data_IF_602002636965
#
_entry.id   IF_602002636965
#
_cell.length_a   1.000
_cell.length_b   1.000
_cell.length_c   1.000
_cell.angle_alpha   90.00
_cell.angle_beta   90.00
_cell.angle_gamma   90.00
#
_symmetry.space_group_name_H-M   'P 1'
#
loop_
_entity.id
_entity.type
_entity.pdbx_description
1 polymer ?
#
# COMPACT_ATOMS: atom_id res chain seq x y z
N UNK A 1 31.95 20.33 -9.30
CA UNK A 1 32.83 19.87 -8.40
C UNK A 1 32.45 19.96 -7.01
N UNK A 2 32.03 18.37 -6.48
CA UNK A 2 31.78 18.23 -4.66
C UNK A 2 32.99 18.58 -4.13
N UNK A 3 34.06 18.71 -4.58
CA UNK A 3 35.61 18.69 -3.68
C UNK A 3 35.83 19.93 -3.60
N UNK A 4 35.17 21.17 -3.49
CA UNK A 4 35.19 22.50 -3.54
C UNK A 4 35.35 23.11 -1.74
N UNK A 5 35.07 22.48 -1.03
CA UNK A 5 35.28 22.76 0.45
C UNK A 5 36.11 21.96 0.52
N UNK A 6 36.60 23.11 2.43
CA UNK A 6 38.24 22.82 2.84
C UNK A 6 38.54 21.66 3.45
N UNK A 7 37.24 20.76 3.47
CA UNK A 7 37.60 19.56 4.26
C UNK A 7 36.67 18.44 3.58
N UNK A 8 37.30 17.91 2.69
CA UNK A 8 37.79 16.65 1.78
C UNK A 8 37.74 15.64 2.10
N UNK A 9 39.15 15.47 3.29
CA UNK A 9 39.09 14.60 4.32
C UNK A 9 38.19 14.17 5.22
N UNK A 10 37.38 15.40 5.44
CA UNK A 10 36.19 14.78 6.64
C UNK A 10 35.03 14.08 5.89
N UNK A 11 34.54 14.69 4.42
CA UNK A 11 33.64 13.83 3.78
C UNK A 11 34.08 12.68 3.41
N UNK A 12 35.67 12.39 3.16
CA UNK A 12 35.79 11.06 3.29
C UNK A 12 35.56 10.08 4.56
N UNK A 13 36.06 10.30 5.44
CA UNK A 13 35.27 9.96 6.57
C UNK A 13 33.91 9.98 7.16
N UNK A 14 33.27 10.79 6.93
CA UNK A 14 31.79 10.65 7.10
C UNK A 14 31.29 9.56 5.84
N UNK A 15 31.66 10.00 4.44
CA UNK A 15 31.05 8.54 3.61
C UNK A 15 31.51 7.07 4.17
N UNK A 16 32.61 6.99 4.88
CA UNK A 16 32.86 5.53 5.13
C UNK A 16 32.37 4.87 6.88
N UNK A 17 32.12 6.36 7.50
CA UNK A 17 31.58 5.92 8.59
C UNK A 17 29.89 5.51 8.19
N UNK A 18 29.47 6.33 7.18
CA UNK A 18 27.82 6.19 7.21
C UNK A 18 27.44 4.65 6.31
N UNK A 19 29.34 4.21 5.13
CA UNK A 19 28.78 2.94 4.92
C UNK A 19 28.50 1.76 6.23
N UNK A 20 30.25 1.77 6.54
CA UNK A 20 29.91 1.10 8.20
C UNK A 20 28.78 1.34 9.04
N UNK A 21 28.06 2.11 9.32
CA UNK A 21 26.70 1.94 10.06
C UNK A 21 25.31 1.52 9.34
N UNK A 22 25.65 1.58 7.65
CA UNK A 22 24.36 1.42 6.68
C UNK A 22 25.12 0.59 5.53
N UNK A 23 25.90 -0.86 5.58
CA UNK A 23 26.42 -1.62 4.93
C UNK A 23 24.89 -1.92 3.95
N UNK A 24 23.98 -2.06 4.30
CA UNK A 24 22.35 -2.48 3.55
C UNK A 24 22.68 -1.83 2.27
N UNK A 25 23.12 -0.39 2.43
CA UNK A 25 22.62 0.66 1.48
C UNK A 25 23.80 0.17 -0.02
N UNK A 26 24.70 -0.18 0.05
CA UNK A 26 25.57 0.16 -1.28
C UNK A 26 25.04 -0.93 -2.18
N UNK A 27 24.72 -2.10 -2.23
CA UNK A 27 24.26 -3.00 -3.22
C UNK A 27 23.27 -2.56 -3.89
N UNK A 28 21.90 -2.26 -3.25
CA UNK A 28 20.92 -1.66 -3.67
C UNK A 28 20.78 -0.42 -4.74
N UNK A 29 21.60 0.46 -3.90
CA UNK A 29 21.95 1.90 -4.53
C UNK A 29 22.58 1.25 -5.96
N UNK A 30 23.90 0.27 -5.85
CA UNK A 30 24.70 0.27 -6.85
C UNK A 30 23.55 0.03 -8.57
N UNK A 31 22.79 -0.99 -7.98
CA UNK A 31 21.44 -1.98 -8.92
C UNK A 31 20.94 -0.44 -9.26
N UNK A 32 20.45 0.36 -8.40
CA UNK A 32 19.78 1.54 -8.88
C UNK A 32 19.89 2.64 -9.72
N UNK A 33 21.81 2.54 -9.55
CA UNK A 33 22.45 3.21 -10.82
C UNK A 33 23.06 2.31 -11.80
N UNK A 34 22.91 0.98 -11.82
CA UNK A 34 22.99 0.16 -13.02
C UNK A 34 24.81 -0.15 -13.15
N UNK A 35 25.33 0.12 -11.74
CA UNK A 35 26.60 0.20 -11.85
C UNK A 35 26.81 -1.18 -11.02
N UNK A 36 28.03 -2.12 -11.79
CA UNK A 36 28.36 -3.47 -11.26
C UNK A 36 29.24 -3.13 -10.16
N UNK A 37 29.66 -3.75 -9.00
CA UNK A 37 30.79 -3.56 -8.21
C UNK A 37 31.65 -4.52 -8.42
N UNK A 38 32.84 -3.96 -8.17
CA UNK A 38 34.02 -4.95 -8.43
C UNK A 38 34.08 -6.24 -7.62
N UNK A 39 34.60 -7.15 -8.11
CA UNK A 39 34.82 -8.28 -7.38
C UNK A 39 35.59 -8.39 -6.16
N UNK A 40 36.17 -7.45 -5.57
CA UNK A 40 36.37 -7.26 -3.81
C UNK A 40 35.04 -6.96 -3.31
N UNK A 41 34.07 -6.12 -3.64
CA UNK A 41 33.08 -5.87 -3.05
C UNK A 41 31.85 -7.07 -2.97
N UNK A 42 31.91 -7.45 -4.49
CA UNK A 42 30.83 -8.62 -4.90
C UNK A 42 31.41 -9.86 -3.97
N UNK A 43 32.29 -10.52 -3.70
CA UNK A 43 32.90 -11.43 -2.76
C UNK A 43 32.54 -10.88 -1.26
N UNK A 44 32.61 -9.86 -0.26
CA UNK A 44 33.35 -9.46 0.31
C UNK A 44 31.69 -9.71 1.63
N UNK A 45 31.22 -10.33 2.36
CA UNK A 45 30.21 -10.51 3.06
C UNK A 45 29.84 -9.08 3.65
N UNK A 46 30.52 -8.55 4.29
CA UNK A 46 30.32 -7.23 4.98
C UNK A 46 28.87 -6.37 4.18
N UNK A 47 29.33 -6.40 2.55
CA UNK A 47 28.13 -5.98 1.48
C UNK A 47 27.23 -6.73 1.36
N UNK A 48 27.65 -8.48 1.10
CA UNK A 48 27.18 -8.88 -0.01
C UNK A 48 25.38 -9.23 1.18
N UNK A 49 26.10 -9.76 2.68
CA UNK A 49 24.95 -10.15 3.60
C UNK A 49 24.80 -9.15 4.35
N UNK A 50 24.62 -7.75 3.98
CA UNK A 50 23.92 -7.00 4.94
C UNK A 50 22.60 -6.89 4.81
N UNK A 51 21.64 -6.91 4.05
CA UNK A 51 20.29 -6.79 3.65
C UNK A 51 19.85 -7.48 4.36
N UNK A 52 20.35 -9.08 4.36
CA UNK A 52 19.85 -9.79 5.46
C UNK A 52 20.08 -10.20 6.96
N UNK A 53 21.31 -9.56 6.92
CA UNK A 53 21.87 -9.22 8.75
C UNK A 53 20.83 -8.17 9.35
N UNK A 54 20.48 -7.48 8.62
CA UNK A 54 19.62 -6.69 8.92
C UNK A 54 17.80 -6.76 9.57
N UNK A 55 17.45 -5.59 10.55
CA UNK A 55 16.00 -5.73 11.15
C UNK A 55 15.08 -5.47 9.63
N UNK A 56 14.39 -5.91 9.74
CA UNK A 56 13.16 -5.47 8.56
C UNK A 56 12.81 -3.90 8.25
N UNK A 57 13.04 -3.07 9.55
CA UNK A 57 12.27 -1.61 9.80
C UNK A 57 13.29 -1.13 9.18
N UNK A 58 15.18 -1.34 9.18
CA UNK A 58 16.34 -1.00 8.44
C UNK A 58 16.37 -1.11 7.15
N UNK A 59 15.54 -1.99 6.47
CA UNK A 59 15.57 -2.73 5.12
C UNK A 59 14.73 -1.90 3.98
N UNK A 60 13.20 -1.61 4.92
CA UNK A 60 12.84 -0.48 4.33
C UNK A 60 12.80 0.84 4.10
N UNK A 61 13.54 1.33 5.48
CA UNK A 61 14.57 2.73 5.21
C UNK A 61 15.58 2.61 4.35
N UNK A 62 16.61 1.95 4.08
CA UNK A 62 17.58 1.77 3.02
C UNK A 62 16.57 1.62 1.83
N UNK A 63 15.80 0.98 1.75
CA UNK A 63 15.16 0.82 -0.19
C UNK A 63 14.35 2.44 0.08
N UNK A 64 13.81 3.06 0.88
CA UNK A 64 13.19 4.29 1.15
C UNK A 64 14.25 5.24 0.70
N UNK A 65 15.62 5.36 1.43
CA UNK A 65 16.60 6.18 1.01
C UNK A 65 16.47 6.27 -0.25
N UNK A 66 17.30 5.05 -0.82
CA UNK A 66 18.38 4.76 -2.31
C UNK A 66 16.53 5.20 -3.52
N UNK A 67 15.76 4.59 -3.53
CA UNK A 67 15.02 4.82 -4.61
C UNK A 67 14.30 6.76 -4.63
N UNK A 68 14.53 7.51 -3.38
CA UNK A 68 14.50 8.74 -3.40
C UNK A 68 15.84 9.43 -3.85
N UNK A 69 17.06 8.97 -3.37
CA UNK A 69 18.57 9.51 -3.51
C UNK A 69 19.15 8.85 -4.52
N UNK A 70 18.65 7.97 -5.03
CA UNK A 70 20.04 7.23 -6.03
C UNK A 70 20.14 8.01 -7.26
N UNK A 71 19.50 9.04 -8.14
CA UNK A 71 20.00 9.76 -9.08
C UNK A 71 21.06 10.49 -8.67
N UNK A 72 21.56 11.30 -7.27
CA UNK A 72 22.55 11.58 -7.59
C UNK A 72 23.48 10.96 -7.13
N UNK A 73 23.64 9.98 -6.69
CA UNK A 73 24.97 9.28 -7.29
C UNK A 73 24.80 9.00 -8.85
N UNK A 74 24.55 9.04 -9.68
CA UNK A 74 24.61 8.86 -10.98
C UNK A 74 25.36 10.19 -11.53
N UNK A 75 25.95 11.16 -10.59
CA UNK A 75 27.13 12.02 -11.29
C UNK A 75 28.28 11.39 -11.40
N UNK A 76 29.13 11.76 -12.57
CA UNK A 76 30.34 11.38 -12.98
C UNK A 76 31.08 11.06 -12.16
N UNK A 77 31.49 12.25 -10.78
CA UNK A 77 32.41 12.10 -9.99
C UNK A 77 32.63 11.39 -8.48
N UNK A 78 30.97 11.06 -8.44
CA UNK A 78 30.49 10.50 -6.95
C UNK A 78 30.66 8.92 -7.25
N UNK A 79 30.60 8.68 -8.45
CA UNK A 79 30.67 7.05 -8.19
C UNK A 79 31.87 6.67 -8.13
N UNK A 80 32.79 7.49 -8.37
CA UNK A 80 34.48 6.74 -8.59
C UNK A 80 34.59 7.12 -7.09
N UNK A 81 34.42 8.22 -6.10
CA UNK A 81 34.44 8.52 -4.77
C UNK A 81 33.96 7.49 -4.22
N UNK A 82 32.58 7.14 -4.63
CA UNK A 82 32.20 5.99 -3.48
C UNK A 82 33.07 4.65 -3.31
N UNK A 83 33.42 4.54 -4.79
CA UNK A 83 34.12 3.14 -4.88
C UNK A 83 35.32 3.11 -4.15
N UNK A 84 36.16 4.58 -4.12
CA UNK A 84 37.50 4.38 -3.77
C UNK A 84 37.00 4.38 -1.69
N UNK A 85 36.33 5.16 -1.47
CA UNK A 85 35.73 5.00 0.21
C UNK A 85 34.91 3.73 0.60
N UNK A 86 34.22 2.98 -0.57
CA UNK A 86 34.44 1.33 0.28
C UNK A 86 35.70 0.58 0.23
N UNK A 87 36.32 0.30 -0.93
CA UNK A 87 37.62 0.04 -0.45
C UNK A 87 38.32 0.51 0.61
N UNK A 88 38.17 1.51 0.88
CA UNK A 88 39.01 2.00 2.68
C UNK A 88 38.22 1.35 3.68
N UNK A 89 36.81 0.93 3.15
CA UNK A 89 35.58 0.74 4.38
C UNK A 89 36.06 -0.59 4.72
N UNK A 90 36.20 -1.33 3.29
CA UNK A 90 36.66 -2.84 3.62
C UNK A 90 37.81 -3.36 4.28
N UNK A 91 39.20 -2.68 4.01
CA UNK A 91 40.34 -2.19 4.61
C UNK A 91 40.32 -2.18 6.23
N UNK A 92 39.28 -1.00 6.82
CA UNK A 92 39.05 -1.07 7.90
C UNK A 92 38.64 -2.60 8.80
N UNK A 93 37.26 -2.95 7.90
CA UNK A 93 36.74 -4.37 8.40
C UNK A 93 37.60 -5.32 8.40
N UNK A 94 38.43 -5.38 7.06
CA UNK A 94 39.98 -6.19 7.20
C UNK A 94 40.86 -6.32 8.45
N UNK A 95 40.53 -5.06 8.88
CA UNK A 95 41.65 -4.99 10.09
C UNK A 95 40.78 -4.73 11.53
N UNK A 96 39.31 -5.32 11.21
CA UNK A 96 38.36 -5.09 12.58
C UNK A 96 38.32 -4.10 13.64
N UNK A 97 38.29 -2.63 12.49
CA UNK A 97 37.90 -1.55 13.33
C UNK A 97 36.39 -1.85 14.04
N UNK A 98 36.97 -1.70 15.88
CA UNK A 98 35.70 -1.58 16.86
C UNK A 98 34.79 -0.82 16.47
N UNK A 99 34.73 0.43 15.88
CA UNK A 99 33.68 0.93 15.24
C UNK A 99 32.32 0.24 14.20
N UNK A 100 33.42 -1.05 13.95
CA UNK A 100 32.14 -2.01 13.18
C UNK A 100 31.13 -2.41 14.08
N UNK A 101 31.47 -2.95 15.11
CA UNK A 101 30.79 -3.55 16.38
C UNK A 101 29.77 -2.90 17.46
N UNK A 102 30.29 -1.26 17.19
CA UNK A 102 29.62 -0.52 17.80
C UNK A 102 28.55 0.06 17.06
N UNK A 103 28.62 0.17 15.49
CA UNK A 103 27.36 0.42 14.70
C UNK A 103 26.83 -0.68 14.38
N UNK A 104 26.78 -2.10 15.00
CA UNK A 104 26.09 -3.07 14.52
C UNK A 104 25.11 -3.16 15.54
N UNK A 105 25.91 -2.61 16.94
CA UNK A 105 24.93 -2.66 18.52
C UNK A 105 24.13 -1.28 18.21
N UNK A 106 24.43 -0.42 17.65
CA UNK A 106 23.74 1.19 17.42
C UNK A 106 22.88 0.37 16.63
N UNK A 107 22.53 0.10 15.08
CA UNK A 107 21.28 -0.44 13.87
C UNK A 107 20.53 -1.60 15.12
N UNK A 108 21.05 -2.47 15.86
CA UNK A 108 19.93 -3.02 16.35
C UNK A 108 19.22 -2.40 17.57
N UNK A 109 19.57 -1.62 17.86
CA UNK A 109 18.67 -0.97 19.25
C UNK A 109 18.02 0.12 18.38
N UNK A 110 18.32 0.57 17.54
CA UNK A 110 17.79 2.57 16.85
C UNK A 110 16.48 1.76 16.02
N UNK A 111 17.06 0.59 14.98
CA UNK A 111 15.79 0.40 14.10
C UNK A 111 14.89 -1.34 14.54
N UNK A 112 14.12 -1.14 15.72
CA UNK A 112 13.54 -2.60 16.39
C UNK A 112 12.91 -2.33 15.29
N UNK A 113 11.56 -1.49 15.28
CA UNK A 113 10.14 -1.45 14.13
C UNK A 113 10.20 -0.23 13.64
N UNK A 114 9.52 -0.54 12.27
CA UNK A 114 9.18 0.90 12.01
C UNK A 114 7.77 1.86 12.51
N UNK A 115 8.14 2.81 13.12
CA UNK A 115 7.36 4.11 13.31
C UNK A 115 5.84 3.97 12.66
N UNK A 116 4.56 4.56 12.84
CA UNK A 116 3.69 4.62 12.30
C UNK A 116 3.69 5.84 10.96
N UNK A 117 3.86 6.92 11.60
CA UNK A 117 4.90 7.93 10.81
C UNK A 117 5.16 7.56 9.63
N UNK A 118 5.97 6.84 9.30
CA UNK A 118 6.89 6.17 8.48
C UNK A 118 6.08 5.34 7.91
N UNK A 119 5.40 4.50 8.16
CA UNK A 119 4.38 3.88 7.30
C UNK A 119 3.25 4.34 6.65
N UNK A 120 2.81 5.59 6.84
CA UNK A 120 1.83 6.54 6.51
C UNK A 120 2.33 7.10 5.14
N UNK A 121 3.94 7.63 5.37
CA UNK A 121 4.44 8.44 4.31
C UNK A 121 4.96 7.05 3.53
N UNK A 122 5.37 5.46 3.86
CA UNK A 122 5.60 4.93 2.71
C UNK A 122 3.83 4.70 2.12
N UNK A 123 2.85 4.89 2.05
CA UNK A 123 1.62 4.60 1.64
C UNK A 123 1.40 5.77 0.50
N UNK A 124 1.40 6.91 2.05
CA UNK A 124 1.03 7.95 0.99
C UNK A 124 2.12 8.69 -0.49
N UNK A 125 3.63 8.23 -0.34
CA UNK A 125 4.26 8.59 -0.95
C UNK A 125 4.19 7.92 -2.65
N UNK A 126 3.42 7.14 -2.01
CA UNK A 126 3.50 5.99 -3.61
C UNK A 126 4.84 5.14 -4.27
N UNK A 127 5.44 5.15 -3.49
CA UNK A 127 7.08 4.63 -4.05
C UNK A 127 6.93 3.27 -4.46
N UNK A 128 6.65 2.94 -5.47
CA UNK A 128 7.03 1.48 -6.13
C UNK A 128 7.69 0.97 -5.66
N UNK A 129 9.13 0.86 -5.83
CA UNK A 129 9.50 0.30 -5.49
C UNK A 129 10.52 -0.14 -3.82
N UNK A 130 9.34 0.91 -3.05
CA UNK A 130 9.30 0.47 -1.22
C UNK A 130 8.31 -0.66 -1.16
N UNK A 131 8.25 -1.80 -0.69
CA UNK A 131 7.71 -2.46 0.02
C UNK A 131 7.43 -2.43 1.89
N UNK A 132 6.42 -2.64 2.56
CA UNK A 132 6.36 -2.90 3.37
C UNK A 132 5.42 -4.11 4.27
N UNK A 133 5.92 -5.11 4.58
CA UNK A 133 4.86 -6.32 4.75
C UNK A 133 4.13 -5.94 5.95
N UNK A 134 4.53 -5.16 7.26
CA UNK A 134 4.32 -4.49 8.18
C UNK A 134 2.72 -4.43 8.15
N UNK A 135 2.07 -3.73 7.03
CA UNK A 135 1.22 -2.93 6.81
C UNK A 135 0.15 -3.75 6.49
N UNK A 136 0.07 -5.26 6.55
CA UNK A 136 -1.47 -6.21 5.57
C UNK A 136 -2.25 -6.04 7.03
N UNK A 137 -1.73 -5.47 8.11
CA UNK A 137 -2.83 -5.97 9.52
C UNK A 137 -3.91 -4.82 10.22
N UNK A 138 -3.93 -4.04 8.93
CA UNK A 138 -5.05 -2.91 9.47
C UNK A 138 -5.69 -2.49 8.05
N UNK A 139 -6.93 -2.05 8.06
CA UNK A 139 -7.91 -1.58 7.20
C UNK A 139 -7.15 -0.13 6.65
N UNK A 140 -6.86 -0.07 5.22
CA UNK A 140 -5.76 1.06 5.04
C UNK A 140 -7.45 1.87 4.36
N UNK A 141 -7.87 3.03 5.08
CA UNK A 141 -8.78 3.93 4.77
C UNK A 141 -7.99 4.72 4.21
N UNK A 142 -9.05 4.90 2.78
CA UNK A 142 -8.96 5.11 1.24
C UNK A 142 -8.55 7.07 1.53
N UNK A 143 -8.65 7.54 2.79
CA UNK A 143 -8.73 9.08 3.16
C UNK A 143 -7.52 9.53 4.41
N UNK A 144 -7.49 8.46 4.40
CA UNK A 144 -6.02 8.75 6.13
C UNK A 144 -5.18 7.26 6.49
N UNK A 145 -4.43 6.38 5.60
CA UNK A 145 -3.78 5.77 5.94
C UNK A 145 -3.40 5.35 7.09
N UNK A 146 -3.66 4.79 8.05
CA UNK A 146 -3.07 4.34 9.79
C UNK A 146 -3.11 5.60 10.05
N UNK A 147 -5.10 5.85 10.67
CA UNK A 147 -5.21 7.24 11.79
C UNK A 147 -4.29 7.02 13.02
N UNK A 148 -4.06 8.22 13.85
CA UNK A 148 -3.34 8.51 15.37
C UNK A 148 -4.11 7.32 16.01
N UNK A 149 -3.56 6.43 17.14
CA UNK A 149 -4.23 5.96 18.59
C UNK A 149 -5.52 6.56 18.99
N UNK A 150 -5.03 7.92 19.11
CA UNK A 150 -5.61 9.02 19.88
C UNK A 150 -6.55 9.71 18.98
N UNK A 151 -7.14 9.31 17.73
CA UNK A 151 -7.99 9.92 16.92
C UNK A 151 -9.41 10.00 17.41
N UNK A 152 -10.05 10.90 17.21
CA UNK A 152 -11.51 11.31 18.01
C UNK A 152 -11.88 11.36 16.63
N UNK A 153 -13.30 9.79 16.37
CA UNK A 153 -13.95 10.01 15.29
C UNK A 153 -15.25 10.77 15.90
N UNK A 154 -15.33 11.55 15.81
CA UNK A 154 -16.62 12.76 15.79
C UNK A 154 -18.07 12.00 15.62
N UNK A 155 -17.91 11.63 14.22
CA UNK A 155 -18.61 10.90 13.38
C UNK A 155 -19.03 9.26 13.75
N UNK A 156 -19.57 8.99 14.54
CA UNK A 156 -19.81 7.38 14.63
C UNK A 156 -21.24 6.82 13.76
N UNK A 157 -20.84 6.45 12.54
CA UNK A 157 -21.61 5.65 11.25
C UNK A 157 -22.77 4.73 12.32
N UNK A 158 -23.71 4.89 11.81
CA UNK A 158 -25.15 3.93 12.46
C UNK A 158 -24.96 2.77 11.92
N UNK A 159 -25.00 1.12 12.75
CA UNK A 159 -24.88 0.09 12.45
C UNK A 159 -25.91 0.07 11.44
N UNK A 160 -25.47 0.10 9.85
CA UNK A 160 -26.31 -0.37 8.73
C UNK A 160 -26.85 -1.73 9.32
N UNK A 161 -27.91 -2.10 10.02
CA UNK A 161 -28.29 -3.39 9.78
C UNK A 161 -28.05 -4.06 8.09
N UNK A 162 -26.88 -4.66 7.56
CA UNK A 162 -26.98 -5.40 6.74
C UNK A 162 -28.47 -6.14 6.32
N UNK A 163 -29.20 -5.58 5.64
CA UNK A 163 -30.82 -6.15 4.90
C UNK A 163 -30.52 -5.27 3.34
N UNK A 164 -31.31 -6.44 2.68
CA UNK A 164 -30.78 -7.12 1.63
C UNK A 164 -30.37 -6.34 0.11
N UNK A 165 -29.86 -7.13 -0.13
CA UNK A 165 -29.26 -6.55 -1.90
C UNK A 165 -29.53 -5.26 -2.48
N UNK A 166 -28.76 -4.40 -2.71
CA UNK A 166 -29.49 -2.83 -3.20
C UNK A 166 -30.81 -2.91 -4.16
N UNK A 167 -30.63 -4.16 -4.61
CA UNK A 167 -31.83 -4.00 -6.02
C UNK A 167 -33.03 -4.37 -4.82
N UNK A 168 -33.13 -5.44 -3.62
CA UNK A 168 -34.29 -5.48 -2.82
C UNK A 168 -34.82 -4.52 -2.05
N UNK A 169 -33.91 -3.79 -1.59
CA UNK A 169 -34.22 -2.32 -1.70
C UNK A 169 -35.10 -1.18 -2.41
N UNK A 170 -34.36 -1.33 -3.79
CA UNK A 170 -34.58 -0.59 -4.69
C UNK A 170 -36.21 -0.92 -5.12
N UNK A 171 -36.77 -2.29 -4.98
CA UNK A 171 -37.97 -2.48 -5.54
C UNK A 171 -38.73 -2.22 -3.88
N UNK A 172 -38.34 -2.48 -2.85
CA UNK A 172 -39.18 -2.20 -1.85
C UNK A 172 -39.41 -0.96 -1.70
N UNK A 173 -38.56 0.03 -2.17
CA UNK A 173 -38.82 1.54 -2.32
C UNK A 173 -39.85 2.15 -3.56
N UNK A 174 -40.63 0.94 -4.24
CA UNK A 174 -41.50 1.46 -5.51
C UNK A 174 -43.08 0.45 -4.51
N UNK A 175 -42.73 0.04 -3.37
CA UNK A 175 -44.37 0.09 -2.49
C UNK A 175 -44.66 1.32 -1.90
N UNK A 176 -46.29 1.46 -1.76
CA UNK A 176 -46.81 2.22 -1.07
C UNK A 176 -46.37 2.65 0.26
N UNK A 177 -45.93 1.86 0.93
CA UNK A 177 -45.41 1.88 2.40
C UNK A 177 -44.26 1.72 2.60
N UNK A 178 -43.06 1.87 1.71
CA UNK A 178 -42.05 2.17 2.09
C UNK A 178 -41.34 2.89 3.52
N UNK A 179 -40.69 2.57 4.55
CA UNK A 179 -40.27 3.51 5.41
C UNK A 179 -38.74 3.18 5.78
N UNK A 180 -37.25 3.76 4.92
CA UNK A 180 -36.40 2.98 5.21
C UNK A 180 -35.83 2.87 6.62
N UNK A 181 -36.41 3.97 7.43
CA UNK A 181 -36.46 3.51 8.58
C UNK A 181 -36.90 2.27 9.73
N UNK A 182 -38.03 1.39 9.17
CA UNK A 182 -38.85 0.53 9.90
C UNK A 182 -38.24 -0.74 9.44
N UNK A 183 -37.67 -1.05 8.42
CA UNK A 183 -36.74 -2.52 7.52
C UNK A 183 -35.65 -3.19 9.25
N UNK A 184 -35.26 -2.32 10.45
CA UNK A 184 -34.87 -2.66 11.27
C UNK A 184 -35.62 -3.28 12.80
N UNK A 185 -37.04 -3.25 12.25
CA UNK A 185 -37.95 -3.47 13.41
C UNK A 185 -38.41 -4.85 13.05
N UNK A 186 -38.46 -5.46 14.43
CA UNK A 186 -38.76 -6.73 14.39
C UNK A 186 -40.01 -7.25 13.99
N UNK A 187 -40.70 -8.27 13.04
CA UNK A 187 -41.83 -8.81 12.94
C UNK A 187 -42.49 -9.25 14.42
N UNK A 188 -43.43 -8.14 14.71
CA UNK A 188 -44.45 -8.26 15.43
C UNK A 188 -45.43 -9.07 14.62
N UNK A 189 -45.66 -9.83 15.45
CA UNK A 189 -46.89 -10.64 14.90
C UNK A 189 -48.22 -9.88 14.41
N UNK A 190 -49.66 -10.29 13.74
CA UNK A 190 -50.54 -9.64 13.53
C UNK A 190 -51.28 -10.18 14.29
N UNK A 191 -51.54 -8.63 15.48
CA UNK A 191 -52.45 -9.13 16.44
C UNK A 191 -53.70 -8.27 15.60
N UNK A 192 -55.28 -9.18 16.00
CA UNK A 192 -56.61 -8.88 15.59
C UNK A 192 -56.95 -7.05 16.18
N UNK A 193 -57.27 -6.42 15.06
CA UNK A 193 -58.59 -5.97 15.36
C UNK A 193 -59.24 -5.00 14.20
N UNK A 194 -60.63 -5.10 13.85
CA UNK A 194 -60.87 -4.19 13.44
C UNK A 194 -61.19 -4.27 11.83
N UNK A 195 -62.98 -5.15 11.73
CA UNK A 195 -63.14 -4.71 9.97
C UNK A 195 -63.68 -3.28 10.30
N UNK A 196 -64.02 -2.51 8.90
CA UNK A 196 -64.71 -1.86 8.36
C UNK A 196 -64.14 -1.10 7.09
N UNK A 197 -65.06 -1.57 5.87
CA UNK A 197 -64.69 -0.35 4.72
C UNK A 197 -64.15 -1.06 3.53
N UNK A 198 -65.17 -1.84 2.39
CA UNK A 198 -64.65 -1.60 1.19
C UNK A 198 -63.04 -1.71 0.43
N UNK A 199 -63.26 -2.93 0.85
CA UNK A 199 -61.42 -3.54 0.68
C UNK A 199 -61.18 -4.69 -0.53
N UNK A 200 -62.38 -4.93 -1.14
CA UNK A 200 -62.07 -6.21 -1.96
C UNK A 200 -61.57 -5.65 -3.30
N UNK A 201 -62.30 -4.42 -4.00
CA UNK A 201 -61.72 -4.16 -5.27
C UNK A 201 -60.12 -3.72 -5.30
N UNK A 202 -59.95 -2.85 -4.41
CA UNK A 202 -58.64 -2.55 -3.86
C UNK A 202 -57.26 -3.77 -3.74
N UNK A 203 -57.60 -4.49 -3.42
CA UNK A 203 -56.71 -5.67 -3.16
C UNK A 203 -56.63 -6.55 -4.20
N UNK A 204 -57.76 -6.71 -4.88
CA UNK A 204 -57.95 -7.59 -6.19
C UNK A 204 -57.10 -6.64 -7.24
N UNK A 205 -57.33 -5.33 -7.44
CA UNK A 205 -56.64 -3.93 -8.40
C UNK A 205 -54.78 -4.58 -8.02
N UNK A 206 -54.73 -4.44 -6.83
CA UNK A 206 -53.35 -4.24 -6.32
C UNK A 206 -52.91 -5.96 -6.64
N UNK A 207 -53.54 -6.66 -6.72
CA UNK A 207 -52.92 -8.09 -6.79
C UNK A 207 -52.80 -8.23 -8.41
N UNK A 208 -53.64 -7.87 -9.22
CA UNK A 208 -53.35 -7.36 -10.85
C UNK A 208 -52.26 -6.50 -11.26
N UNK A 209 -52.40 -5.67 -10.60
CA UNK A 209 -50.41 -4.80 -10.24
C UNK A 209 -49.52 -5.29 -10.12
N UNK A 210 -49.46 -5.98 -8.97
CA UNK A 210 -48.08 -7.24 -8.85
C UNK A 210 -47.66 -7.96 -10.18
N UNK A 211 -48.80 -8.86 -10.70
CA UNK A 211 -48.82 -9.81 -11.26
C UNK A 211 -48.09 -8.90 -12.77
N UNK A 212 -48.96 -7.99 -13.30
CA UNK A 212 -48.73 -6.98 -14.09
C UNK A 212 -47.17 -6.65 -14.25
N UNK A 213 -46.81 -6.48 -12.71
CA UNK A 213 -45.43 -5.58 -12.56
C UNK A 213 -44.11 -7.01 -12.85
N UNK A 214 -44.53 -7.97 -12.32
CA UNK A 214 -43.74 -9.07 -12.25
C UNK A 214 -43.12 -9.66 -13.32
N UNK A 215 -44.42 -9.42 -14.83
CA UNK A 215 -44.10 -10.10 -15.99
C UNK A 215 -43.38 -8.60 -16.87
N UNK A 216 -43.64 -7.87 -16.31
CA UNK A 216 -42.66 -6.56 -17.30
C UNK A 216 -41.35 -6.94 -16.83
N UNK A 217 -41.01 -6.92 -15.68
CA UNK A 217 -39.11 -7.18 -14.92
C UNK A 217 -39.04 -8.53 -15.56
N UNK A 218 -39.42 -9.47 -15.58
CA UNK A 218 -39.24 -11.23 -16.54
C UNK A 218 -38.37 -10.39 -17.88
N UNK A 219 -39.57 -10.00 -18.17
CA UNK A 219 -39.27 -9.19 -19.71
C UNK A 219 -38.36 -8.43 -20.29
N UNK A 220 -37.79 -7.03 -19.01
CA UNK A 220 -37.63 -6.39 -19.18
C UNK A 220 -35.72 -7.15 -18.40
N UNK A 221 -35.87 -8.09 -17.53
CA UNK A 221 -34.28 -8.91 -17.06
C UNK A 221 -34.16 -9.64 -18.61
N UNK A 222 -34.89 -10.58 -18.99
CA UNK A 222 -34.67 -11.09 -20.46
C UNK A 222 -34.07 -10.13 -21.48
N UNK A 223 -34.34 -8.68 -21.37
CA UNK A 223 -34.22 -7.51 -22.74
C UNK A 223 -32.99 -6.67 -22.12
N UNK A 224 -32.47 -6.97 -21.05
CA UNK A 224 -30.71 -6.42 -20.61
C UNK A 224 -29.77 -7.32 -21.58
N UNK A 225 -29.61 -6.72 -22.65
CA UNK A 225 -28.39 -7.18 -23.26
C UNK A 225 -27.25 -6.18 -22.53
N UNK A 226 -26.14 -6.96 -21.27
CA UNK A 226 -25.55 -5.81 -21.42
C UNK A 226 -24.41 -5.74 -22.39
N UNK A 227 -24.19 -5.05 -23.02
CA UNK A 227 -22.89 -4.50 -23.80
C UNK A 227 -21.24 -5.14 -23.51
N UNK A 228 -21.51 -6.23 -24.79
CA UNK A 228 -19.54 -6.29 -23.95
C UNK A 228 -18.55 -4.81 -24.04
N UNK A 229 -18.47 -4.30 -22.37
CA UNK A 229 -17.21 -4.05 -22.64
C UNK A 229 -16.12 -4.32 -23.31
N UNK A 230 -15.35 -3.73 -24.53
CA UNK A 230 -14.06 -3.77 -25.35
C UNK A 230 -13.15 -4.21 -24.17
N UNK A 231 -12.63 -5.24 -23.88
CA UNK A 231 -11.27 -5.51 -23.18
C UNK A 231 -10.53 -4.47 -23.70
N UNK A 232 -9.91 -3.23 -23.02
CA UNK A 232 -8.66 -2.84 -23.93
C UNK A 232 -7.67 -3.52 -23.60
N UNK A 233 -6.73 -3.23 -24.74
CA UNK A 233 -5.33 -3.52 -24.62
C UNK A 233 -4.82 -5.02 -24.96
N UNK A 234 -4.48 -5.73 -26.06
CA UNK A 234 -3.06 -6.49 -25.81
C UNK A 234 -2.71 -6.00 -27.52
N UNK A 235 -1.59 -5.71 -27.62
CA UNK A 235 -0.34 -4.65 -28.02
C UNK A 235 0.32 -6.10 -28.76
N UNK A 236 0.02 -6.94 -29.20
CA UNK A 236 1.02 -7.72 -29.82
C UNK A 236 1.67 -7.58 -31.14
N UNK A 237 2.96 -6.89 -31.12
CA UNK A 237 4.13 -7.28 -31.09
C UNK A 237 4.64 -7.54 -32.68
N UNK A 238 5.43 -6.98 -33.37
CA UNK A 238 5.64 -7.23 -34.80
C UNK A 238 6.53 -8.51 -35.41
N UNK A 239 6.07 -9.33 -35.61
CA UNK A 239 6.85 -10.83 -35.85
C UNK A 239 7.25 -10.37 -36.99
N UNK A 240 8.81 -10.25 -37.74
CA UNK A 240 9.59 -10.06 -38.82
C UNK A 240 10.22 -11.42 -38.46
N UNK A 241 10.09 -12.03 -39.45
CA UNK A 241 11.19 -12.81 -40.55
C UNK A 241 10.76 -14.34 -40.72
N UNK A 242 11.54 -14.78 -41.94
CA UNK A 242 13.07 -14.51 -42.23
C UNK A 242 12.92 -14.25 -43.88
#
# INVERSE_FOLDING_TARGET
HFQLGQDVELAHHLLQNALIMFPGVLVPLLAKCGVQPDSRVSSHPFFTTAETSQSPSLAVLVQLYVARCYHIWKESELLPWLERNVHTVLDRVDKRDPYISDCETKRSKRYPKLPPNLHRHIILSDIKDVTCSELSESPILSFDPLPPVDSINLYNRPTRYQNPSAFYMFFRSLMPNFNPNQTGGVLEEPGEMGEEGDGEGAAVDLRRSVTSLLDAMRDLLSNIHMPDVPAEGDIDSDEERP
#
